data_IF_995326261313
#
_entry.id   IF_995326261313
#
_cell.length_a   1.000
_cell.length_b   1.000
_cell.length_c   1.000
_cell.angle_alpha   90.00
_cell.angle_beta   90.00
_cell.angle_gamma   90.00
#
_symmetry.space_group_name_H-M   'P 1'
#
loop_
_entity.id
_entity.type
_entity.pdbx_description
1 polymer ?
#
# COMPACT_ATOMS: atom_id res chain seq x y z
N UNK A 1 0.94 8.48 10.90
CA UNK A 1 1.23 7.17 11.35
C UNK A 1 2.85 6.77 10.71
N UNK A 2 3.48 6.26 11.89
CA UNK A 2 5.40 6.49 11.20
C UNK A 2 5.20 4.40 10.50
N UNK A 3 4.95 4.03 9.16
CA UNK A 3 5.28 3.26 8.31
C UNK A 3 6.80 3.07 8.66
N UNK A 4 7.57 2.69 9.35
CA UNK A 4 8.69 2.00 9.72
C UNK A 4 9.87 1.29 8.27
N UNK A 5 9.08 0.78 6.67
CA UNK A 5 9.51 0.19 6.41
C UNK A 5 9.18 1.19 5.02
N UNK A 6 9.00 2.11 4.64
CA UNK A 6 8.64 2.49 3.09
C UNK A 6 9.75 2.20 2.31
N UNK A 7 9.63 1.39 1.37
CA UNK A 7 10.71 1.57 -0.01
C UNK A 7 10.64 2.94 -0.85
N UNK A 8 9.75 3.97 -0.77
CA UNK A 8 9.23 5.02 -1.28
C UNK A 8 9.54 6.20 -0.54
N UNK A 9 10.05 7.00 -0.88
CA UNK A 9 10.67 8.35 0.13
C UNK A 9 9.72 9.18 -1.29
N UNK A 10 9.91 10.49 -0.05
CA UNK A 10 9.01 11.93 -0.17
C UNK A 10 9.13 12.73 -1.62
N UNK A 11 10.53 12.33 -1.53
CA UNK A 11 11.16 12.97 -3.16
C UNK A 11 10.74 12.14 -4.00
N UNK A 12 10.88 10.70 -4.20
CA UNK A 12 10.35 10.19 -4.94
C UNK A 12 9.01 10.07 -5.06
N UNK A 13 8.12 10.74 -4.49
CA UNK A 13 6.48 10.57 -4.74
C UNK A 13 6.62 11.85 -5.23
N UNK A 14 6.97 12.45 -4.83
CA UNK A 14 7.13 14.17 -5.41
C UNK A 14 7.14 14.50 -6.97
N UNK A 15 8.31 13.73 -7.45
CA UNK A 15 9.12 13.64 -8.55
C UNK A 15 7.68 12.40 -9.60
N UNK A 16 7.31 11.84 -8.98
CA UNK A 16 6.11 10.79 -9.54
C UNK A 16 4.77 11.35 -10.05
N UNK A 17 4.62 12.42 -9.01
CA UNK A 17 3.20 12.89 -8.62
C UNK A 17 3.37 14.58 -9.89
N UNK A 18 5.03 14.82 -10.11
CA UNK A 18 5.04 15.74 -10.62
C UNK A 18 4.89 15.59 -11.85
N UNK A 19 5.40 14.46 -12.26
CA UNK A 19 5.12 13.95 -13.60
C UNK A 19 4.17 13.22 -14.49
N UNK A 20 3.49 13.56 -13.46
CA UNK A 20 1.77 13.63 -14.02
C UNK A 20 1.08 14.57 -13.63
N UNK A 21 1.78 15.83 -13.86
CA UNK A 21 0.81 16.86 -13.29
C UNK A 21 0.28 17.44 -11.71
N UNK A 22 1.00 16.59 -10.77
CA UNK A 22 0.19 17.01 -9.52
C UNK A 22 1.50 17.22 -8.84
N UNK A 23 1.34 18.64 -8.59
CA UNK A 23 2.50 19.52 -7.63
C UNK A 23 2.32 19.24 -6.18
N UNK A 24 3.18 19.16 -5.65
CA UNK A 24 3.06 18.76 -3.97
C UNK A 24 4.31 19.01 -3.25
N UNK A 25 3.85 19.18 -2.12
CA UNK A 25 5.08 20.25 -1.09
C UNK A 25 5.87 18.60 0.03
N UNK A 26 6.57 18.53 0.69
CA UNK A 26 7.26 17.41 1.58
C UNK A 26 6.13 16.89 2.34
N UNK A 27 4.95 17.65 2.90
CA UNK A 27 4.32 17.38 3.67
C UNK A 27 2.82 16.75 3.37
N UNK A 28 2.62 17.39 1.92
CA UNK A 28 1.25 16.61 1.36
C UNK A 28 2.21 15.51 1.14
N UNK A 29 3.11 15.38 0.24
CA UNK A 29 3.62 14.10 -0.03
C UNK A 29 4.21 13.51 0.71
N UNK A 30 4.27 13.12 2.24
CA UNK A 30 4.12 12.76 3.55
C UNK A 30 2.95 11.93 3.60
N UNK A 31 1.56 12.70 3.96
CA UNK A 31 0.19 12.66 4.07
C UNK A 31 -0.43 11.77 2.27
N UNK A 32 -0.33 11.56 1.45
CA UNK A 32 -0.26 10.81 0.30
C UNK A 32 0.45 9.60 0.22
N UNK A 33 1.33 9.53 0.44
CA UNK A 33 2.11 8.15 1.07
C UNK A 33 1.85 7.41 2.27
N UNK A 34 1.78 8.20 3.26
CA UNK A 34 1.19 7.59 4.49
C UNK A 34 -0.44 6.96 4.15
N UNK A 35 -1.56 7.44 2.88
CA UNK A 35 -2.23 6.73 2.93
C UNK A 35 -2.35 5.83 1.92
N UNK A 36 -1.48 6.03 0.90
CA UNK A 36 -1.26 5.01 0.12
C UNK A 36 -0.32 3.48 0.80
N UNK A 37 0.02 3.48 1.79
CA UNK A 37 0.89 2.55 2.48
C UNK A 37 -0.10 1.91 3.37
N UNK A 38 -1.12 2.77 4.13
CA UNK A 38 -2.36 2.47 4.69
C UNK A 38 -3.15 1.40 4.05
N UNK A 39 -3.60 2.04 2.47
CA UNK A 39 -4.51 0.97 1.62
C UNK A 39 -3.94 0.64 1.29
N UNK A 40 -2.50 -0.01 0.79
CA UNK A 40 -2.00 -1.58 0.20
C UNK A 40 -1.65 -2.01 1.70
N UNK A 41 -1.94 -2.13 2.68
CA UNK A 41 -1.32 -2.21 4.00
C UNK A 41 -3.03 -3.57 4.33
N UNK A 42 -4.07 -2.13 4.03
CA UNK A 42 -5.74 -3.00 4.17
C UNK A 42 -5.51 -4.29 3.42
N UNK A 43 -5.76 -3.78 1.89
CA UNK A 43 -5.82 -4.58 0.87
C UNK A 43 -5.18 -6.13 1.30
N UNK A 44 -3.74 -5.89 1.57
CA UNK A 44 -3.06 -7.45 1.85
C UNK A 44 -3.76 -7.83 2.49
N UNK A 45 -4.02 -7.55 3.48
CA UNK A 45 -5.02 -8.20 4.61
C UNK A 45 -6.10 -8.99 4.16
N UNK A 46 -7.08 -8.27 3.29
CA UNK A 46 -8.24 -9.00 2.66
C UNK A 46 -7.46 -9.62 1.84
N UNK A 47 -6.60 -9.87 0.69
CA UNK A 47 -6.45 -10.64 -0.17
C UNK A 47 -5.57 -12.12 0.53
N UNK A 48 -5.11 -12.12 1.73
CA UNK A 48 -4.23 -12.72 2.81
C UNK A 48 -5.49 -13.57 3.00
N UNK A 49 -6.37 -13.54 3.64
CA UNK A 49 -7.66 -13.75 4.45
C UNK A 49 -8.53 -14.69 3.01
N UNK A 50 -8.71 -14.38 1.66
CA UNK A 50 -9.35 -15.09 1.27
C UNK A 50 -8.23 -16.12 0.46
N UNK A 51 -7.13 -16.16 0.04
CA UNK A 51 -6.26 -17.00 0.17
C UNK A 51 -6.02 -18.36 0.57
N UNK A 52 -6.42 -17.78 2.03
CA UNK A 52 -5.91 -19.05 2.93
C UNK A 52 -7.25 -19.55 3.59
N UNK A 53 -8.57 -18.92 2.97
CA UNK A 53 -9.47 -19.78 3.11
C UNK A 53 -10.13 -20.25 1.84
N UNK A 54 -9.49 -19.79 0.46
CA UNK A 54 -9.60 -21.32 -0.48
C UNK A 54 -8.44 -22.96 -0.65
N UNK A 55 -7.33 -22.43 0.42
CA UNK A 55 -6.16 -23.93 0.75
C UNK A 55 -7.08 -24.34 1.54
N UNK A 56 -8.19 -23.90 2.75
CA UNK A 56 -8.35 -24.76 3.36
C UNK A 56 -9.37 -25.89 2.94
N UNK A 57 -10.49 -25.48 1.74
CA UNK A 57 -11.46 -25.97 1.17
C UNK A 57 -11.27 -27.58 0.05
N UNK A 58 -9.67 -27.85 -0.23
CA UNK A 58 -9.34 -28.86 -0.57
C UNK A 58 -8.77 -29.92 -0.43
N UNK A 59 -8.53 -29.58 0.86
CA UNK A 59 -8.33 -30.72 1.97
C UNK A 59 -9.30 -31.97 2.47
N UNK A 60 -10.85 -31.47 2.38
CA UNK A 60 -11.71 -32.16 3.14
C UNK A 60 -12.72 -33.57 1.77
N UNK A 61 -11.96 -34.00 1.10
CA UNK A 61 -12.98 -34.57 -0.06
C UNK A 61 -11.86 -35.58 -0.43
N UNK A 62 -11.84 -36.81 0.74
CA UNK A 62 -11.37 -38.48 0.42
C UNK A 62 -12.64 -39.12 0.92
#
# INVERSE_FOLDING_TARGET
MEFRKRKITTASAIKSLGENGITVNDDEAKVILDFLYLLAAATLQTYLKDDMSHRTSKVGKD
#
